data_IF_495570693460
#
_entry.id   IF_495570693460
#
_cell.length_a   1.000
_cell.length_b   1.000
_cell.length_c   1.000
_cell.angle_alpha   90.00
_cell.angle_beta   90.00
_cell.angle_gamma   90.00
#
_symmetry.space_group_name_H-M   'P 1'
#
loop_
_entity.id
_entity.type
_entity.pdbx_description
1 polymer ?
#
# COMPACT_ATOMS: atom_id res chain seq x y z
N UNK A 1 29.48 10.78 52.27
CA UNK A 1 29.94 10.52 50.84
C UNK A 1 28.58 10.52 49.57
N UNK A 2 28.85 11.10 48.47
CA UNK A 2 27.53 12.00 47.49
C UNK A 2 27.14 10.87 46.32
N UNK A 3 25.69 9.74 46.91
CA UNK A 3 25.47 9.07 46.00
C UNK A 3 25.21 10.04 44.65
N UNK A 4 24.90 11.47 44.56
CA UNK A 4 24.60 12.24 43.34
C UNK A 4 25.78 11.64 41.97
N UNK A 5 26.87 12.44 43.03
CA UNK A 5 28.43 12.11 42.33
C UNK A 5 28.55 11.02 41.37
N UNK A 6 28.08 9.72 42.20
CA UNK A 6 28.62 8.49 41.74
C UNK A 6 27.69 7.99 40.52
N UNK A 7 26.27 9.08 40.51
CA UNK A 7 25.28 8.60 39.46
C UNK A 7 25.61 9.47 38.14
N UNK A 8 26.26 10.72 38.68
CA UNK A 8 26.76 11.42 37.59
C UNK A 8 28.41 10.22 36.40
N UNK A 9 28.81 10.00 37.42
CA UNK A 9 30.32 9.44 37.17
C UNK A 9 30.04 7.92 36.33
N UNK A 10 28.45 7.60 36.47
CA UNK A 10 27.81 6.43 35.92
C UNK A 10 27.81 6.18 34.66
N UNK A 11 26.94 7.78 34.68
CA UNK A 11 26.17 8.05 33.34
C UNK A 11 27.20 8.45 32.19
N UNK A 12 28.13 9.17 32.66
CA UNK A 12 29.56 9.58 31.68
C UNK A 12 30.35 8.42 31.43
N UNK A 13 29.95 7.79 32.02
CA UNK A 13 30.99 6.18 31.49
C UNK A 13 30.33 5.08 31.06
N UNK A 14 28.85 5.16 30.82
CA UNK A 14 27.99 4.86 29.74
C UNK A 14 27.95 5.24 28.94
N UNK A 15 28.53 6.28 28.77
CA UNK A 15 28.35 7.37 27.22
C UNK A 15 29.33 6.97 26.39
N UNK A 16 30.36 7.21 27.37
CA UNK A 16 31.79 6.50 26.58
C UNK A 16 31.79 4.83 26.25
N UNK A 17 31.10 4.11 26.58
CA UNK A 17 31.14 2.80 26.24
C UNK A 17 30.45 2.62 24.91
N UNK A 18 29.06 3.50 24.74
CA UNK A 18 28.29 4.01 23.02
C UNK A 18 29.35 4.26 22.47
N UNK A 19 30.70 4.99 22.48
CA UNK A 19 31.29 5.38 21.28
C UNK A 19 32.19 4.32 20.87
N UNK A 20 32.39 3.42 21.73
CA UNK A 20 33.66 2.63 21.54
C UNK A 20 33.42 1.39 21.05
N UNK A 21 31.72 1.18 20.23
CA UNK A 21 31.78 0.29 18.94
C UNK A 21 32.47 0.52 17.61
N UNK A 22 33.51 -1.12 17.52
CA UNK A 22 34.63 -1.28 16.64
C UNK A 22 33.72 -1.33 15.51
N UNK A 23 34.30 0.26 14.61
CA UNK A 23 33.55 0.26 12.67
C UNK A 23 34.06 -0.64 12.87
N UNK A 24 32.64 -1.58 12.18
CA UNK A 24 33.07 -2.73 11.90
C UNK A 24 33.88 -2.94 10.37
N UNK A 25 35.09 -3.88 9.90
CA UNK A 25 36.37 -3.39 9.41
C UNK A 25 35.47 -3.37 8.07
N UNK A 26 35.63 -2.31 7.55
CA UNK A 26 35.02 -1.91 6.01
C UNK A 26 35.78 -3.51 5.36
N UNK A 27 34.58 -3.96 4.83
CA UNK A 27 34.58 -5.43 3.86
C UNK A 27 35.18 -4.70 2.86
N UNK A 28 36.64 -5.71 1.88
CA UNK A 28 36.56 -4.72 0.81
C UNK A 28 35.67 -4.73 0.19
N UNK A 29 35.85 -3.47 -0.51
CA UNK A 29 34.46 -3.00 -1.26
C UNK A 29 34.48 -3.51 -2.91
N UNK A 30 33.92 -4.94 -2.99
CA UNK A 30 34.19 -6.29 -4.14
C UNK A 30 32.75 -5.44 -5.17
N UNK A 31 32.80 -5.75 -6.51
CA UNK A 31 31.64 -5.22 -6.99
C UNK A 31 30.36 -6.23 -6.45
N UNK A 32 30.56 -7.64 -6.52
CA UNK A 32 29.65 -8.48 -5.53
C UNK A 32 28.79 -7.84 -4.69
N UNK A 33 29.46 -7.48 -3.77
CA UNK A 33 29.42 -6.66 -2.44
C UNK A 33 27.84 -6.03 -2.66
N UNK A 34 29.03 -4.73 -3.52
CA UNK A 34 28.12 -3.26 -4.02
C UNK A 34 26.39 -3.68 -4.60
N UNK A 35 26.78 -4.80 -5.53
CA UNK A 35 25.41 -5.49 -6.19
C UNK A 35 24.14 -5.81 -5.11
N UNK A 36 24.84 -6.79 -4.07
CA UNK A 36 24.35 -7.37 -3.21
C UNK A 36 23.36 -6.33 -1.96
N UNK A 37 24.22 -5.12 -1.67
CA UNK A 37 23.86 -4.11 -1.04
C UNK A 37 23.09 -3.19 -2.03
N UNK A 38 23.17 -3.00 -2.93
CA UNK A 38 22.42 -2.38 -4.36
C UNK A 38 20.82 -3.42 -4.20
N UNK A 39 21.05 -4.60 -4.29
CA UNK A 39 19.76 -5.64 -4.22
C UNK A 39 18.84 -5.76 -3.17
N UNK A 40 19.53 -5.36 -2.18
CA UNK A 40 18.82 -5.53 -0.60
C UNK A 40 18.44 -4.17 -0.25
N UNK A 41 19.14 -3.08 -0.23
CA UNK A 41 18.65 -1.77 0.29
C UNK A 41 18.25 -0.75 -1.07
N UNK A 42 18.32 -1.02 -2.27
CA UNK A 42 17.85 0.12 -3.33
C UNK A 42 16.07 0.17 -2.97
N UNK A 43 16.04 1.49 -2.87
CA UNK A 43 14.12 2.05 -2.45
C UNK A 43 13.72 1.32 -4.05
N UNK A 44 14.53 2.03 -4.84
CA UNK A 44 14.06 1.65 -6.40
C UNK A 44 13.45 0.16 -6.71
N UNK A 45 13.95 -0.57 -6.05
CA UNK A 45 13.92 -2.37 -6.27
C UNK A 45 12.62 -2.30 -5.08
N UNK A 46 12.94 -1.71 -4.10
CA UNK A 46 12.03 -1.64 -2.83
C UNK A 46 10.52 -1.30 -3.39
N UNK A 47 10.13 -0.36 -4.22
CA UNK A 47 9.06 0.05 -4.42
C UNK A 47 8.55 -0.88 -5.81
N UNK A 48 9.45 -1.62 -6.67
CA UNK A 48 9.19 -2.06 -7.97
C UNK A 48 8.90 -3.83 -7.14
N UNK A 49 9.32 -4.06 -5.96
CA UNK A 49 8.43 -5.32 -5.38
C UNK A 49 7.09 -4.94 -4.87
N UNK A 50 6.70 -3.74 -4.07
CA UNK A 50 5.45 -3.21 -3.98
C UNK A 50 4.45 -3.29 -5.38
N UNK A 51 4.98 -2.98 -6.32
CA UNK A 51 4.31 -3.07 -7.14
C UNK A 51 3.93 -3.88 -8.09
N UNK A 52 4.55 -5.20 -8.01
CA UNK A 52 4.53 -6.28 -8.11
C UNK A 52 3.49 -7.10 -7.26
N UNK A 53 3.40 -6.88 -6.01
CA UNK A 53 2.20 -7.10 -5.11
C UNK A 53 1.06 -6.35 -5.24
N UNK A 54 1.02 -5.25 -5.74
CA UNK A 54 -0.23 -4.44 -5.93
C UNK A 54 -0.70 -4.99 -7.09
N UNK A 55 0.02 -4.96 -8.06
CA UNK A 55 -0.74 -5.46 -9.15
C UNK A 55 -1.07 -6.99 -9.31
N UNK A 56 -0.93 -7.84 -8.06
CA UNK A 56 -1.19 -9.14 -8.06
C UNK A 56 -2.66 -8.99 -7.40
N UNK A 57 -2.48 -7.99 -6.16
CA UNK A 57 -4.15 -7.81 -5.74
C UNK A 57 -5.03 -7.37 -6.36
N UNK A 58 -4.66 -6.62 -7.59
CA UNK A 58 -5.62 -6.08 -8.60
C UNK A 58 -5.88 -7.43 -9.47
N UNK A 59 -5.68 -8.52 -9.43
CA UNK A 59 -6.20 -9.60 -9.93
C UNK A 59 -7.79 -10.27 -9.21
N UNK A 60 -7.00 -10.50 -7.61
CA UNK A 60 -8.32 -10.92 -6.79
C UNK A 60 -9.38 -9.77 -6.65
N UNK A 61 -9.26 -8.32 -6.81
CA UNK A 61 -10.23 -7.14 -6.80
C UNK A 61 -10.73 -7.55 -8.44
N UNK A 62 -10.28 -8.00 -9.88
CA UNK A 62 -11.07 -8.62 -10.62
C UNK A 62 -11.99 -9.32 -10.74
N UNK A 63 -11.19 -10.63 -9.99
CA UNK A 63 -12.48 -11.53 -9.49
C UNK A 63 -13.39 -11.24 -8.70
N UNK A 64 -13.59 -10.39 -7.89
CA UNK A 64 -14.60 -10.35 -6.67
C UNK A 64 -15.69 -10.32 -7.16
N UNK A 65 -16.02 -9.64 -8.40
CA UNK A 65 -17.44 -9.39 -8.55
C UNK A 65 -17.89 -10.88 -9.37
N UNK A 66 -16.79 -11.63 -9.07
CA UNK A 66 -17.97 -13.30 -9.25
C UNK A 66 -17.92 -13.87 -8.19
N UNK A 67 -17.52 -12.73 -6.97
CA UNK A 67 -17.81 -13.43 -5.07
C UNK A 67 -19.54 -13.16 -4.79
N UNK A 68 -20.02 -13.59 -3.84
CA UNK A 68 -21.11 -13.45 -3.28
C UNK A 68 -20.64 -12.06 -2.55
N UNK A 69 -21.11 -10.85 -2.22
CA UNK A 69 -20.86 -9.57 -2.15
C UNK A 69 -21.77 -9.56 -0.79
N UNK A 70 -21.65 -9.48 0.68
CA UNK A 70 -22.53 -8.34 1.49
C UNK A 70 -21.71 -7.28 2.30
N UNK A 71 -23.18 -6.93 1.42
CA UNK A 71 -23.24 -4.98 2.34
C UNK A 71 -24.34 -4.62 3.42
N UNK A 72 -23.26 -4.06 4.32
CA UNK A 72 -24.21 -3.16 5.36
C UNK A 72 -24.36 -2.31 5.09
N UNK A 73 -25.44 -1.89 5.51
CA UNK A 73 -26.18 -0.58 5.58
C UNK A 73 -26.85 -0.07 6.90
N UNK A 74 -26.51 1.36 7.44
CA UNK A 74 -27.28 1.71 8.20
C UNK A 74 -27.20 3.49 8.06
N UNK A 75 -28.73 3.64 8.20
CA UNK A 75 -28.85 4.95 7.68
C UNK A 75 -29.76 5.84 8.52
N UNK A 76 -29.07 6.81 9.15
CA UNK A 76 -30.72 7.94 10.16
C UNK A 76 -30.41 9.04 9.54
N UNK A 77 -31.84 9.12 9.52
CA UNK A 77 -32.51 10.01 8.22
C UNK A 77 -33.71 11.39 9.11
N UNK A 78 -33.24 12.61 9.28
CA UNK A 78 -34.31 13.40 9.81
C UNK A 78 -35.03 14.14 8.91
N UNK A 79 -36.23 13.80 9.03
CA UNK A 79 -37.16 15.55 8.20
C UNK A 79 -37.02 16.28 8.71
N UNK A 80 -37.21 17.58 8.58
CA UNK A 80 -37.35 18.94 9.20
C UNK A 80 -38.93 19.24 9.39
N UNK A 81 -39.95 18.87 8.36
CA UNK A 81 -40.99 18.92 8.80
C UNK A 81 -41.93 17.36 8.40
N UNK A 82 -42.95 17.15 9.53
CA UNK A 82 -43.15 15.66 9.55
C UNK A 82 -43.51 15.44 7.64
N UNK A 83 -43.42 14.65 7.29
CA UNK A 83 -43.74 13.88 6.00
C UNK A 83 -45.13 14.19 5.55
N UNK A 84 -45.76 14.83 5.13
CA UNK A 84 -47.32 14.60 4.49
C UNK A 84 -47.09 14.62 2.94
N UNK A 85 -48.28 13.71 2.91
CA UNK A 85 -48.86 13.12 0.86
C UNK A 85 -50.40 13.65 0.97
N UNK A 86 -50.45 14.52 0.11
CA UNK A 86 -51.30 14.99 0.27
C UNK A 86 -52.66 13.59 -0.70
N UNK A 87 -53.48 13.50 -0.14
CA UNK A 87 -54.43 12.13 -0.02
C UNK A 87 -55.52 12.89 -1.44
N UNK A 88 -55.43 12.54 -2.68
CA UNK A 88 -57.04 12.69 -3.86
C UNK A 88 -57.62 11.83 -3.92
N UNK A 89 -59.19 12.32 -3.67
CA UNK A 89 -60.05 10.63 -3.86
C UNK A 89 -61.46 11.53 -4.89
N UNK A 90 -61.10 10.84 -6.32
CA UNK A 90 -62.22 11.73 -7.22
C UNK A 90 -61.22 12.55 -7.86
N UNK A 91 -60.16 12.97 -7.71
CA UNK A 91 -59.36 14.18 -8.32
C UNK A 91 -59.28 15.44 -7.36
N UNK A 92 -60.00 15.72 -6.38
CA UNK A 92 -59.79 16.94 -5.52
C UNK A 92 -58.96 16.06 -3.66
N UNK A 93 -58.39 17.16 -3.51
CA UNK A 93 -57.83 16.73 -2.29
C UNK A 93 -58.39 16.79 -1.10
N UNK A 94 -58.59 15.75 -0.56
CA UNK A 94 -59.09 15.57 0.59
C UNK A 94 -58.64 15.62 2.20
N UNK A 95 -57.47 15.58 2.26
CA UNK A 95 -56.59 16.07 3.26
C UNK A 95 -55.04 15.70 2.80
N UNK A 96 -54.50 15.33 3.90
CA UNK A 96 -53.07 14.97 4.15
C UNK A 96 -52.60 13.72 5.20
N UNK A 97 -52.32 12.94 4.50
CA UNK A 97 -51.36 11.42 5.18
C UNK A 97 -50.54 11.48 5.82
N UNK A 98 -50.14 11.46 6.96
CA UNK A 98 -48.77 11.17 7.37
C UNK A 98 -47.99 9.72 6.63
N UNK A 99 -46.71 10.40 6.01
CA UNK A 99 -46.16 9.41 5.14
C UNK A 99 -44.97 9.12 5.70
N UNK A 100 -44.95 9.41 7.11
CA UNK A 100 -43.76 8.64 7.29
C UNK A 100 -43.32 9.14 9.10
N UNK A 101 -41.87 9.02 9.73
CA UNK A 101 -41.65 9.20 10.90
C UNK A 101 -40.54 10.54 10.60
N UNK A 102 -40.79 11.34 11.49
CA UNK A 102 -39.79 12.58 11.73
C UNK A 102 -38.29 12.19 11.43
N UNK A 103 -38.22 10.87 12.57
CA UNK A 103 -36.85 10.44 12.88
C UNK A 103 -36.83 8.48 11.98
N UNK A 104 -36.33 8.66 11.19
CA UNK A 104 -36.06 7.45 10.51
C UNK A 104 -34.50 6.54 10.48
N UNK A 105 -34.52 5.45 11.12
CA UNK A 105 -33.73 4.54 11.64
C UNK A 105 -33.89 3.60 10.15
N UNK A 106 -32.83 2.97 9.31
CA UNK A 106 -32.97 2.16 8.56
C UNK A 106 -31.41 1.21 8.74
N UNK A 107 -31.65 0.17 8.81
CA UNK A 107 -30.33 -1.44 8.95
C UNK A 107 -30.76 -1.72 7.57
N UNK A 108 -29.87 -2.29 6.85
CA UNK A 108 -30.24 -3.62 5.28
C UNK A 108 -28.93 -4.40 5.90
N UNK A 109 -29.15 -5.57 5.40
CA UNK A 109 -28.02 -6.36 5.15
C UNK A 109 -28.62 -6.76 3.53
N UNK A 110 -27.67 -6.72 2.69
CA UNK A 110 -27.81 -7.32 0.95
C UNK A 110 -27.15 -8.01 1.05
N UNK A 111 -27.40 -9.29 0.24
CA UNK A 111 -26.24 -9.90 -0.54
C UNK A 111 -26.41 -10.32 -2.09
N UNK A 112 -25.63 -9.45 -2.71
CA UNK A 112 -25.35 -9.41 -4.31
C UNK A 112 -24.51 -10.85 -4.50
N UNK A 113 -25.07 -11.84 -5.55
CA UNK A 113 -24.45 -12.64 -6.28
C UNK A 113 -24.56 -12.72 -8.07
N UNK A 114 -23.47 -12.10 -8.38
CA UNK A 114 -23.35 -12.59 -10.15
C UNK A 114 -23.61 -13.85 -10.55
N UNK A 115 -24.65 -14.18 -11.35
CA UNK A 115 -24.76 -15.58 -11.45
C UNK A 115 -23.98 -15.89 -13.21
N UNK A 116 -24.39 -15.17 -13.62
CA UNK A 116 -23.51 -14.97 -15.05
C UNK A 116 -23.05 -13.61 -15.68
N UNK A 117 -22.04 -13.71 -15.84
CA UNK A 117 -21.64 -12.18 -16.94
C UNK A 117 -21.01 -12.03 -18.02
N UNK A 118 -21.34 -13.41 -18.65
CA UNK A 118 -20.94 -13.54 -20.37
C UNK A 118 -19.93 -13.75 -20.72
N UNK A 119 -18.76 -14.16 -19.63
CA UNK A 119 -17.40 -13.94 -19.58
C UNK A 119 -16.72 -12.79 -19.07
N UNK A 120 -17.52 -11.41 -19.15
CA UNK A 120 -16.82 -10.27 -18.14
C UNK A 120 -16.31 -10.55 -17.07
N UNK A 121 -16.26 -11.27 -16.34
CA UNK A 121 -15.40 -11.20 -14.98
C UNK A 121 -14.22 -12.23 -15.52
N UNK A 122 -14.25 -13.68 -15.92
CA UNK A 122 -13.08 -14.00 -16.71
C UNK A 122 -11.97 -13.58 -17.53
N UNK A 123 -12.73 -12.83 -18.24
CA UNK A 123 -11.74 -12.21 -19.46
C UNK A 123 -11.08 -10.94 -18.54
N UNK A 124 -11.76 -10.58 -17.72
CA UNK A 124 -11.58 -9.45 -16.77
C UNK A 124 -10.26 -10.07 -16.00
N UNK A 125 -10.20 -10.94 -15.29
CA UNK A 125 -9.18 -11.79 -14.23
C UNK A 125 -8.18 -12.14 -15.36
N UNK A 126 -8.38 -12.65 -16.40
CA UNK A 126 -7.39 -12.92 -17.21
C UNK A 126 -6.31 -11.64 -17.70
N UNK A 127 -6.63 -10.41 -17.96
CA UNK A 127 -6.25 -9.58 -18.65
C UNK A 127 -5.54 -8.77 -17.41
N UNK A 128 -5.91 -9.12 -15.96
CA UNK A 128 -5.10 -8.45 -14.93
C UNK A 128 -3.47 -9.51 -14.79
N UNK A 129 -4.40 -10.63 -15.02
CA UNK A 129 -2.86 -11.85 -14.98
C UNK A 129 -1.60 -11.19 -16.19
N UNK A 130 -2.16 -10.92 -17.24
CA UNK A 130 -1.50 -10.05 -18.47
C UNK A 130 -0.60 -9.14 -17.67
N UNK A 131 -1.39 -8.08 -17.27
CA UNK A 131 -0.96 -6.78 -16.57
C UNK A 131 0.14 -7.28 -15.48
N UNK A 132 0.31 -8.24 -14.99
CA UNK A 132 1.32 -8.63 -13.77
C UNK A 132 2.37 -8.80 -14.53
N UNK A 133 2.49 -10.37 -15.68
CA UNK A 133 3.53 -10.38 -16.09
C UNK A 133 4.08 -9.32 -16.50
N UNK A 134 3.36 -8.35 -17.32
CA UNK A 134 3.75 -7.00 -18.03
C UNK A 134 4.93 -6.39 -16.90
N UNK A 135 3.98 -5.93 -15.72
CA UNK A 135 4.53 -5.25 -14.21
C UNK A 135 5.84 -5.96 -14.15
N UNK A 136 5.63 -7.51 -14.24
CA UNK A 136 7.20 -8.27 -13.44
C UNK A 136 8.46 -7.76 -14.56
N UNK A 137 8.21 -8.21 -15.78
CA UNK A 137 9.14 -7.80 -16.94
C UNK A 137 9.25 -6.15 -16.85
N UNK A 138 8.95 -5.10 -16.41
CA UNK A 138 9.39 -3.91 -16.03
C UNK A 138 9.91 -3.89 -14.74
N UNK A 139 9.70 -4.48 -14.09
CA UNK A 139 10.69 -4.61 -12.51
C UNK A 139 12.14 -5.30 -12.79
N UNK A 140 12.02 -6.56 -13.36
CA UNK A 140 13.09 -7.26 -14.20
C UNK A 140 14.16 -5.86 -15.09
N UNK A 141 13.56 -5.26 -15.93
CA UNK A 141 14.64 -3.76 -16.06
C UNK A 141 15.21 -2.83 -15.37
N UNK A 142 13.82 -2.98 -14.74
CA UNK A 142 14.69 -1.96 -13.62
C UNK A 142 16.05 -2.05 -12.79
N UNK A 143 15.88 -3.46 -12.42
CA UNK A 143 16.79 -4.55 -11.62
C UNK A 143 17.86 -4.29 -12.27
N UNK A 144 17.78 -4.57 -13.51
CA UNK A 144 19.01 -4.59 -14.67
C UNK A 144 19.21 -3.06 -14.74
N UNK A 145 18.52 -2.16 -14.74
CA UNK A 145 19.09 -1.11 -15.16
C UNK A 145 19.55 -0.52 -13.88
N UNK A 146 19.68 -1.05 -12.77
CA UNK A 146 20.59 -0.64 -11.17
C UNK A 146 21.58 -1.40 -10.88
N UNK A 147 21.54 -3.18 -11.47
CA UNK A 147 23.08 -3.55 -11.71
C UNK A 147 24.01 -2.80 -12.69
N UNK A 148 23.49 -2.28 -13.58
CA UNK A 148 24.12 -1.29 -15.00
C UNK A 148 24.80 -0.14 -14.18
N UNK A 149 23.76 0.08 -13.53
CA UNK A 149 24.12 1.80 -12.86
C UNK A 149 25.33 1.61 -11.21
N UNK A 150 25.25 0.43 -10.61
CA UNK A 150 26.24 -0.16 -9.85
C UNK A 150 27.75 -0.25 -10.20
N UNK A 151 27.50 -1.11 -11.24
CA UNK A 151 28.39 -1.66 -11.96
C UNK A 151 29.28 -0.95 -12.78
N UNK A 152 29.12 0.33 -13.42
CA UNK A 152 29.66 1.69 -13.79
C UNK A 152 29.98 2.50 -13.36
N UNK A 153 29.73 2.59 -11.89
CA UNK A 153 29.86 3.73 -10.94
C UNK A 153 30.89 2.81 -10.06
N UNK A 154 30.68 1.30 -10.09
CA UNK A 154 32.34 1.26 -9.43
C UNK A 154 33.62 1.36 -10.43
N UNK A 155 33.27 0.59 -11.75
CA UNK A 155 34.38 0.99 -12.45
C UNK A 155 35.11 2.76 -12.64
N UNK A 156 34.04 3.48 -12.44
CA UNK A 156 34.35 4.98 -12.57
C UNK A 156 35.13 5.47 -11.18
N UNK A 157 34.49 4.57 -10.08
CA UNK A 157 35.92 4.85 -8.81
C UNK A 157 37.01 4.33 -9.14
N UNK A 158 36.84 2.88 -9.82
CA UNK A 158 38.44 2.64 -9.98
C UNK A 158 39.20 3.24 -10.67
N UNK A 159 38.69 3.75 -12.14
CA UNK A 159 39.40 4.50 -12.84
C UNK A 159 39.79 6.11 -12.48
N UNK A 160 39.19 6.64 -11.15
CA UNK A 160 39.53 8.11 -10.43
C UNK A 160 40.38 7.65 -9.46
N UNK A 161 40.16 6.54 -8.57
CA UNK A 161 41.59 6.28 -8.03
C UNK A 161 42.61 5.81 -8.76
N UNK A 162 42.63 5.73 -9.77
CA UNK A 162 44.05 5.17 -10.59
C UNK A 162 44.57 6.39 -11.21
N UNK A 163 43.73 7.23 -11.43
CA UNK A 163 44.42 8.83 -11.35
C UNK A 163 45.08 9.41 -10.53
N UNK A 164 44.77 9.01 -9.41
CA UNK A 164 45.27 9.83 -8.05
C UNK A 164 46.59 9.10 -7.72
N UNK A 165 46.88 7.94 -7.78
CA UNK A 165 47.90 7.48 -7.51
C UNK A 165 48.96 7.19 -8.25
N UNK A 166 49.00 8.54 -9.78
CA UNK A 166 49.81 8.70 -10.61
C UNK A 166 50.46 10.09 -10.18
#
# INVERSE_FOLDING_TARGET
MNRKSFCLSLLILSLLFMIASPLPAAEPLTLEGLLQLAGEHNPVLAAGRQRIVQAREKIHQAAAPGLPQLEVSLLYQTADKDPFHPVFIGGQQVGFAQAGFRNTWKAALTLNQLIYSGGAVKYSTASRKMALQGVEAAEERTAQGVEWGVTSAWYELRRAEGRLSV
#
